data_IF_622469686492
#
_entry.id   IF_622469686492
#
_cell.length_a   1.000
_cell.length_b   1.000
_cell.length_c   1.000
_cell.angle_alpha   90.00
_cell.angle_beta   90.00
_cell.angle_gamma   90.00
#
_symmetry.space_group_name_H-M   'P 1'
#
loop_
_entity.id
_entity.type
_entity.pdbx_description
1 polymer ?
#
# COMPACT_ATOMS: atom_id res chain seq x y z
N UNK A 1 14.39 -5.90 -0.79
CA UNK A 1 13.41 -6.49 -0.55
C UNK A 1 13.85 -8.25 0.53
N UNK A 2 14.51 -7.61 1.50
CA UNK A 2 15.37 -9.16 1.96
C UNK A 2 14.41 -9.96 3.50
N UNK A 3 13.42 -9.17 4.35
CA UNK A 3 12.77 -9.58 5.39
C UNK A 3 11.40 -10.35 5.35
N UNK A 4 11.07 -10.94 5.75
CA UNK A 4 10.17 -11.83 5.65
C UNK A 4 9.06 -11.38 6.24
N UNK A 5 8.98 -10.14 7.30
CA UNK A 5 8.24 -9.96 7.98
C UNK A 5 7.37 -8.49 7.49
N UNK A 6 8.24 -7.45 6.49
CA UNK A 6 7.70 -6.67 6.48
C UNK A 6 6.72 -7.07 4.96
N UNK A 7 5.49 -5.84 5.20
CA UNK A 7 4.64 -5.96 3.89
C UNK A 7 5.34 -4.99 2.77
N UNK A 8 4.46 -5.35 1.88
CA UNK A 8 5.39 -4.62 0.85
C UNK A 8 4.39 -4.38 -0.46
N UNK A 9 4.26 -4.19 -2.05
CA UNK A 9 3.89 -3.56 -2.95
C UNK A 9 4.74 -3.46 -3.93
N UNK A 10 3.92 -4.02 -4.74
CA UNK A 10 4.89 -3.60 -6.48
C UNK A 10 3.85 -3.03 -7.29
N UNK A 11 4.10 -2.12 -7.99
CA UNK A 11 3.50 -1.43 -8.90
C UNK A 11 3.73 -2.28 -10.23
N UNK A 12 2.06 -3.30 -10.33
CA UNK A 12 2.46 -3.97 -12.11
C UNK A 12 2.47 -3.17 -13.20
N UNK A 13 1.42 -2.03 -13.15
CA UNK A 13 0.98 -1.27 -14.34
C UNK A 13 1.93 -1.63 -15.32
N UNK A 14 3.14 -0.89 -15.79
CA UNK A 14 3.93 -1.21 -16.81
C UNK A 14 4.75 -2.22 -17.44
N UNK A 15 3.60 -3.59 -16.58
CA UNK A 15 3.68 -4.64 -16.82
C UNK A 15 2.76 -5.91 -17.22
N UNK A 16 1.42 -5.05 -17.37
CA UNK A 16 0.60 -5.74 -17.58
C UNK A 16 0.27 -5.85 -19.23
N UNK A 17 -0.18 -7.18 -19.86
CA UNK A 17 -0.65 -6.98 -21.30
C UNK A 17 -2.69 -7.14 -20.90
N UNK A 18 -3.16 -5.80 -21.08
CA UNK A 18 -4.68 -5.95 -20.91
C UNK A 18 -5.14 -6.62 -21.73
N UNK A 19 -6.38 -7.31 -21.50
CA UNK A 19 -7.17 -8.25 -22.41
C UNK A 19 -6.45 -9.76 -22.74
N UNK A 20 -5.11 -10.26 -22.26
CA UNK A 20 -4.29 -10.71 -21.79
C UNK A 20 -3.79 -11.65 -21.12
N UNK A 21 -3.02 -12.91 -21.12
CA UNK A 21 -2.28 -13.63 -19.98
C UNK A 21 -1.56 -12.72 -19.36
N UNK A 22 -1.32 -12.92 -17.82
CA UNK A 22 -0.02 -12.40 -17.16
C UNK A 22 0.41 -13.22 -16.40
N UNK A 23 1.64 -13.36 -16.23
CA UNK A 23 2.42 -14.14 -14.82
C UNK A 23 3.00 -13.61 -13.92
N UNK A 24 2.49 -13.71 -13.01
CA UNK A 24 3.54 -13.33 -12.03
C UNK A 24 4.32 -13.90 -11.22
N UNK A 25 5.58 -14.16 -11.29
CA UNK A 25 6.31 -15.23 -10.44
C UNK A 25 7.67 -14.89 -9.44
N UNK A 26 7.16 -15.52 -8.20
CA UNK A 26 7.98 -15.19 -7.20
C UNK A 26 8.22 -15.85 -6.50
N UNK A 27 9.60 -16.05 -6.24
CA UNK A 27 11.19 -16.89 -5.99
C UNK A 27 11.22 -16.76 -4.37
N UNK A 28 11.50 -17.46 -3.78
CA UNK A 28 11.54 -17.42 -2.34
C UNK A 28 13.13 -17.90 -2.00
N UNK A 29 13.92 -17.52 -1.23
CA UNK A 29 15.35 -18.25 -1.04
C UNK A 29 15.33 -18.15 0.44
N UNK A 30 15.07 -19.05 1.11
CA UNK A 30 15.39 -19.14 2.79
C UNK A 30 16.21 -20.25 3.44
N UNK A 31 17.64 -19.62 3.41
CA UNK A 31 18.66 -20.39 3.66
C UNK A 31 18.86 -20.96 4.91
N UNK A 32 19.23 -21.88 5.71
CA UNK A 32 19.36 -22.83 7.17
C UNK A 32 20.08 -21.78 7.95
N UNK A 33 19.63 -21.62 9.30
CA UNK A 33 20.10 -21.01 10.24
C UNK A 33 19.67 -19.36 10.26
N UNK A 34 19.03 -18.90 9.05
CA UNK A 34 18.38 -17.61 9.19
C UNK A 34 17.70 -17.08 10.08
N UNK A 35 17.25 -17.69 11.31
CA UNK A 35 16.64 -17.22 12.30
C UNK A 35 16.97 -18.03 13.59
N UNK A 36 16.59 -17.19 14.60
CA UNK A 36 16.82 -18.43 15.81
C UNK A 36 15.68 -19.19 16.25
N UNK A 37 14.55 -18.90 15.40
CA UNK A 37 13.17 -19.59 15.99
C UNK A 37 12.51 -20.22 14.75
N UNK A 38 11.81 -21.08 14.41
CA UNK A 38 11.14 -21.74 13.01
C UNK A 38 10.45 -20.33 12.44
N UNK A 39 11.26 -20.06 11.37
CA UNK A 39 10.89 -18.72 10.93
C UNK A 39 9.17 -18.41 9.79
N UNK A 40 8.90 -20.72 9.13
CA UNK A 40 8.33 -20.48 8.35
C UNK A 40 9.00 -20.47 6.93
N UNK A 41 8.22 -21.02 5.65
CA UNK A 41 8.92 -20.80 4.27
C UNK A 41 7.65 -19.89 3.48
N UNK A 42 7.91 -19.46 2.61
CA UNK A 42 7.17 -19.34 1.51
C UNK A 42 6.17 -17.85 1.56
N UNK A 43 4.93 -17.95 0.76
CA UNK A 43 3.94 -16.81 0.59
C UNK A 43 3.27 -17.04 2.17
N UNK A 44 3.18 -16.93 3.32
CA UNK A 44 2.86 -17.09 4.48
C UNK A 44 1.54 -16.20 4.84
N UNK A 45 1.36 -15.04 4.27
CA UNK A 45 0.32 -13.92 4.42
C UNK A 45 -0.26 -13.79 3.02
N UNK A 46 -1.40 -13.01 3.31
CA UNK A 46 -2.69 -12.82 2.49
C UNK A 46 -1.56 -12.16 1.26
N UNK A 47 -2.14 -12.03 0.02
CA UNK A 47 -1.56 -11.85 -1.35
C UNK A 47 -2.99 -10.74 -1.56
N UNK A 48 -2.70 -9.68 -2.27
CA UNK A 48 -4.11 -8.43 -2.38
C UNK A 48 -3.65 -8.24 -4.03
N UNK A 49 -4.25 -8.06 -4.87
CA UNK A 49 -4.72 -7.48 -6.24
C UNK A 49 -5.41 -6.07 -5.91
N UNK A 50 -4.80 -5.02 -6.34
CA UNK A 50 -5.58 -3.69 -6.10
C UNK A 50 -5.32 -3.33 -7.47
N UNK A 51 -6.38 -2.94 -8.01
CA UNK A 51 -6.64 -1.91 -9.25
C UNK A 51 -7.46 -0.83 -8.65
N UNK A 52 -7.05 0.02 -9.31
CA UNK A 52 -7.43 1.91 -9.10
C UNK A 52 -7.04 3.07 -9.99
N UNK A 53 -8.47 3.52 -10.77
CA UNK A 53 -8.03 4.73 -11.15
C UNK A 53 -6.77 5.34 -11.03
N UNK A 54 -6.38 6.23 -12.53
CA UNK A 54 -4.96 7.20 -12.00
C UNK A 54 -4.75 8.26 -11.02
N UNK A 55 -6.34 8.87 -9.97
CA UNK A 55 -6.41 9.36 -8.80
C UNK A 55 -6.97 8.21 -7.78
N UNK A 56 -6.34 8.17 -6.95
CA UNK A 56 -6.65 7.19 -5.80
C UNK A 56 -6.06 7.73 -4.53
N UNK A 57 -6.40 7.02 -3.09
CA UNK A 57 -5.77 6.93 -2.09
C UNK A 57 -4.68 5.89 -2.28
N UNK A 58 -3.83 6.78 -1.37
CA UNK A 58 -2.54 6.00 -1.87
C UNK A 58 -2.35 5.15 -0.73
N UNK A 59 -1.08 4.10 -1.28
CA UNK A 59 -0.61 2.88 0.02
C UNK A 59 -0.57 3.40 1.37
N UNK A 60 -1.47 2.92 2.52
CA UNK A 60 -1.67 3.41 3.55
C UNK A 60 -1.48 4.85 4.03
N UNK A 61 -2.25 5.09 3.02
CA UNK A 61 -2.80 7.34 2.68
C UNK A 61 -3.23 7.32 3.87
N UNK A 62 -4.32 6.16 4.38
CA UNK A 62 -5.01 6.55 5.15
C UNK A 62 -4.84 6.44 7.08
N UNK A 63 -4.46 7.73 7.68
CA UNK A 63 -4.18 7.97 8.63
C UNK A 63 -5.16 8.36 9.63
N UNK A 64 -5.58 7.67 10.67
CA UNK A 64 -6.66 8.29 11.41
C UNK A 64 -6.18 8.61 13.06
N UNK A 65 -6.53 9.66 13.76
CA UNK A 65 -6.26 9.91 14.69
C UNK A 65 -7.39 10.46 15.73
N UNK A 66 -7.40 10.17 16.80
CA UNK A 66 -8.04 11.17 17.56
C UNK A 66 -7.36 11.94 18.77
N UNK A 67 -7.11 12.89 18.14
CA UNK A 67 -6.09 13.96 19.37
C UNK A 67 -7.15 14.85 20.58
N UNK A 68 -8.28 14.85 20.74
CA UNK A 68 -9.06 15.07 21.62
C UNK A 68 -10.21 14.02 22.19
N UNK A 69 -10.10 13.65 23.20
CA UNK A 69 -11.17 12.41 23.60
C UNK A 69 -11.96 13.10 25.24
N UNK A 70 -13.39 12.94 25.24
CA UNK A 70 -13.75 13.12 26.34
C UNK A 70 -15.29 11.92 26.30
N UNK A 71 -15.66 11.75 27.22
CA UNK A 71 -17.09 11.06 27.54
C UNK A 71 -17.57 11.57 26.66
N UNK A 72 -18.18 12.77 26.68
CA UNK A 72 -19.68 13.58 25.67
C UNK A 72 -18.74 13.29 24.25
N UNK A 73 -17.84 13.27 23.69
CA UNK A 73 -17.26 14.17 22.55
C UNK A 73 -15.87 13.30 22.15
N UNK A 74 -15.98 13.10 21.11
CA UNK A 74 -14.25 13.05 20.60
C UNK A 74 -13.87 13.41 18.94
N UNK A 75 -12.88 14.32 18.81
CA UNK A 75 -12.68 14.58 17.58
C UNK A 75 -11.77 13.75 17.28
N UNK A 76 -12.29 12.82 15.80
CA UNK A 76 -11.29 12.21 15.01
C UNK A 76 -10.96 13.12 13.67
N UNK A 77 -9.47 13.20 13.38
CA UNK A 77 -8.75 13.42 12.32
C UNK A 77 -8.41 12.31 11.35
N UNK A 78 -8.82 12.91 10.22
CA UNK A 78 -8.74 11.88 8.95
C UNK A 78 -7.49 12.44 8.20
N UNK A 79 -6.36 12.38 8.04
CA UNK A 79 -4.81 12.40 7.15
C UNK A 79 -5.34 11.78 5.97
N UNK A 80 -5.47 11.49 4.67
CA UNK A 80 -5.64 10.80 3.60
C UNK A 80 -4.33 11.34 2.43
N UNK A 81 -3.84 10.80 2.50
CA UNK A 81 -3.04 10.95 0.97
C UNK A 81 -3.38 10.18 -0.36
N UNK A 82 -3.50 11.35 -1.15
CA UNK A 82 -3.92 10.94 -2.63
C UNK A 82 -2.80 10.88 -3.49
N UNK A 83 -2.97 9.64 -4.13
CA UNK A 83 -1.75 10.12 -5.22
C UNK A 83 -2.25 9.58 -6.61
N UNK A 84 -1.60 10.66 -7.79
CA UNK A 84 -2.15 11.33 -8.79
C UNK A 84 -1.44 10.62 -9.57
N UNK A 85 -1.36 9.46 -10.52
CA UNK A 85 -0.46 8.57 -11.64
C UNK A 85 -1.03 9.39 -12.82
N UNK A 86 -1.77 10.01 -13.27
CA UNK A 86 -2.17 10.75 -14.63
C UNK A 86 -0.98 11.90 -14.60
N UNK A 87 -1.16 11.88 -16.25
CA UNK A 87 -0.20 12.92 -17.24
C UNK A 87 -1.20 14.78 -16.16
N UNK A 88 -2.26 14.58 -15.83
CA UNK A 88 -2.91 15.69 -15.52
C UNK A 88 -2.14 16.78 -13.86
N UNK A 89 -1.48 17.77 -14.28
CA UNK A 89 -0.81 18.06 -13.25
C UNK A 89 -2.04 18.45 -11.74
N UNK A 90 -1.79 18.61 -10.54
CA UNK A 90 -2.69 19.34 -9.76
C UNK A 90 -2.84 20.87 -10.12
N UNK A 91 -4.21 20.57 -9.89
CA UNK A 91 -4.40 22.11 -10.35
C UNK A 91 -4.74 22.50 -8.33
N UNK A 92 -3.63 23.68 -8.32
CA UNK A 92 -3.81 24.22 -6.70
C UNK A 92 -5.25 24.89 -6.76
N UNK A 93 -6.16 24.85 -5.78
CA UNK A 93 -7.04 25.39 -5.74
C UNK A 93 -6.59 27.15 -5.10
N UNK A 94 -7.39 28.04 -5.92
CA UNK A 94 -6.63 29.20 -5.40
C UNK A 94 -7.35 29.84 -4.29
N UNK A 95 -6.66 29.76 -3.05
CA UNK A 95 -6.78 29.93 -2.05
C UNK A 95 -7.75 31.12 -1.87
N UNK A 96 -8.64 31.63 -1.86
CA UNK A 96 -9.13 32.53 -1.61
C UNK A 96 -9.14 32.87 0.08
N UNK A 97 -8.05 34.44 -0.02
CA UNK A 97 -8.40 35.27 0.89
C UNK A 97 -9.43 35.27 1.90
#
# INVERSE_FOLDING_TARGET
WPYGWNSWRLDLTPHLVPGGDNVLAIRLNNPPDSCRWYPGAGLYRNVWLVKTDPVHVGQWGTQITTPEVTAALATVRAAITIDNDSDRPRVRPRRHR
#
